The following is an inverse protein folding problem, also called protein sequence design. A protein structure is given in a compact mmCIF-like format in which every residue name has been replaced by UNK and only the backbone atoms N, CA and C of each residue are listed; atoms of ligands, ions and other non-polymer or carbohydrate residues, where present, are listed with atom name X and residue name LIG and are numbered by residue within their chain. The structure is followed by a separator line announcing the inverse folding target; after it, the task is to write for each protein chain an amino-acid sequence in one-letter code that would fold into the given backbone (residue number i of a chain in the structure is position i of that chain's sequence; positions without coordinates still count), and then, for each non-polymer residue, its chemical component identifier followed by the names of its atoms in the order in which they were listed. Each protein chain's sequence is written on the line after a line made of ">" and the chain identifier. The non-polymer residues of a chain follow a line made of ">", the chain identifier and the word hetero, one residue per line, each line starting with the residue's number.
data_IF_239849652663
#
_entry.id   IF_239849652663
#
_cell.length_a   1.000
_cell.length_b   1.000
_cell.length_c   1.000
_cell.angle_alpha   90.00
_cell.angle_beta   90.00
_cell.angle_gamma   90.00
#
_symmetry.space_group_name_H-M   'P 1'
#
loop_
_entity.id
_entity.type
_entity.pdbx_description
1 polymer ?
#
# COMPACT_ATOMS: atom_id res chain seq x y z
N UNK A 1 -8.45 10.65 20.46
CA UNK A 1 -8.13 9.46 20.41
C UNK A 1 -7.38 9.33 19.02
N UNK A 2 -5.68 8.75 19.20
CA UNK A 2 -5.46 8.49 17.59
C UNK A 2 -5.21 6.76 17.70
N UNK A 3 -5.32 6.91 15.98
CA UNK A 3 -4.71 4.92 15.94
C UNK A 3 -3.77 5.51 15.53
N UNK A 4 -2.93 4.50 15.87
CA UNK A 4 -1.31 4.96 14.99
C UNK A 4 -0.88 3.12 14.67
N UNK A 5 -0.41 3.43 13.33
CA UNK A 5 -0.81 2.07 12.82
C UNK A 5 1.08 1.18 13.27
N UNK A 6 0.97 0.25 13.73
CA UNK A 6 2.15 -0.16 14.25
C UNK A 6 3.00 -0.61 12.71
N UNK A 7 4.04 -1.06 13.28
CA UNK A 7 5.33 -1.16 12.43
C UNK A 7 4.82 -2.38 11.09
N UNK A 8 4.39 -3.13 11.51
CA UNK A 8 3.56 -4.42 10.30
C UNK A 8 2.56 -3.74 9.10
N UNK A 9 1.94 -2.55 9.88
CA UNK A 9 1.31 -2.22 8.99
C UNK A 9 1.85 -1.14 8.16
N UNK A 10 2.90 -0.32 8.87
CA UNK A 10 3.31 0.39 7.74
C UNK A 10 4.41 0.13 6.97
N UNK A 11 4.91 -1.00 7.37
CA UNK A 11 5.80 -1.99 6.24
C UNK A 11 5.06 -2.46 4.79
N UNK A 12 3.41 -2.57 5.31
CA UNK A 12 2.81 -3.44 4.30
C UNK A 12 2.73 -2.05 3.40
N UNK A 13 1.97 -0.80 4.22
CA UNK A 13 1.39 -0.31 3.07
C UNK A 13 3.18 0.56 2.30
N UNK A 14 3.95 0.38 2.79
CA UNK A 14 5.54 0.67 2.00
C UNK A 14 5.14 -0.21 0.66
N UNK A 15 5.30 -0.85 0.91
CA UNK A 15 5.23 -2.48 -0.12
C UNK A 15 4.35 -2.07 -1.09
N UNK A 16 3.06 -2.04 -0.61
CA UNK A 16 2.02 -2.17 -1.81
C UNK A 16 2.60 -0.54 -2.33
N UNK A 17 2.83 0.18 -1.77
CA UNK A 17 3.06 1.58 -2.82
C UNK A 17 3.73 1.26 -4.13
N UNK A 18 4.89 0.69 -3.58
CA UNK A 18 5.71 0.68 -4.12
C UNK A 18 5.26 -0.75 -5.49
N UNK A 19 4.76 -1.73 -4.62
CA UNK A 19 4.66 -2.77 -5.67
C UNK A 19 3.63 -2.38 -6.86
N UNK A 20 2.34 -1.18 -6.43
CA UNK A 20 1.55 -1.40 -7.00
C UNK A 20 1.87 -0.24 -8.04
N UNK A 21 2.96 0.85 -7.92
CA UNK A 21 4.02 1.32 -8.66
C UNK A 21 4.26 1.42 -9.92
N UNK A 22 4.96 0.25 -9.07
CA UNK A 22 5.96 -0.57 -10.29
C UNK A 22 4.73 -1.48 -11.09
N UNK A 23 3.55 -2.12 -10.77
CA UNK A 23 2.61 -2.48 -11.64
C UNK A 23 2.03 -1.54 -12.60
N UNK A 24 1.53 -0.46 -12.27
CA UNK A 24 0.66 0.88 -12.93
C UNK A 24 2.15 1.44 -14.23
N UNK A 25 3.03 1.09 -13.95
CA UNK A 25 4.33 1.16 -14.78
C UNK A 25 4.27 0.73 -15.69
N UNK A 26 3.90 -0.92 -15.66
CA UNK A 26 3.96 -1.86 -16.84
C UNK A 26 2.84 -1.86 -17.03
N UNK A 27 1.90 -1.15 -17.34
CA UNK A 27 0.34 -0.76 -17.73
C UNK A 27 -0.72 -2.29 -16.63
N UNK A 28 -0.18 -2.36 -15.66
CA UNK A 28 -1.30 -3.66 -15.23
C UNK A 28 -2.06 -2.34 -13.83
N UNK A 29 -3.34 -2.80 -13.57
CA UNK A 29 -3.67 -1.90 -12.90
C UNK A 29 -4.60 -2.40 -11.70
N UNK A 30 -3.54 -3.90 -11.22
CA UNK A 30 -3.75 -4.67 -9.97
C UNK A 30 -2.26 -5.56 -10.08
N UNK A 31 -2.05 -5.58 -8.81
CA UNK A 31 -0.77 -6.48 -8.67
C UNK A 31 -1.12 -7.58 -7.05
N UNK A 32 -0.06 -8.14 -6.70
CA UNK A 32 -0.18 -8.96 -5.51
C UNK A 32 0.74 -8.65 -4.79
N UNK A 33 0.66 -8.30 -3.15
CA UNK A 33 1.71 -8.43 -2.34
C UNK A 33 1.52 -9.65 -1.31
N UNK A 34 2.31 -10.14 -1.50
CA UNK A 34 2.37 -11.23 0.07
C UNK A 34 0.64 -12.06 -0.44
N UNK A 35 0.61 -12.66 -1.73
CA UNK A 35 -0.41 -13.42 -1.96
C UNK A 35 -1.61 -12.64 -1.95
N UNK A 36 -1.81 -11.79 -1.64
CA UNK A 36 -2.91 -10.86 -1.74
C UNK A 36 -3.16 -10.12 -2.83
N UNK A 37 -4.30 -9.95 -3.62
CA UNK A 37 -4.37 -8.60 -4.84
C UNK A 37 -4.52 -7.85 -4.23
N UNK A 38 -4.18 -6.60 -4.77
CA UNK A 38 -4.08 -5.36 -4.27
C UNK A 38 -4.61 -4.87 -5.76
N UNK A 39 -5.32 -4.15 -5.68
CA UNK A 39 -5.88 -2.53 -6.49
C UNK A 39 -5.75 -1.30 -6.13
N UNK A 40 -6.50 -0.21 -6.81
CA UNK A 40 -6.49 1.50 -6.41
C UNK A 40 -6.57 1.51 -5.02
N UNK A 41 -7.96 0.77 -4.67
CA UNK A 41 -8.38 1.08 -3.34
C UNK A 41 -7.39 0.52 -2.52
N UNK A 42 -6.88 -0.07 -2.20
CA UNK A 42 -5.75 -0.89 -1.36
C UNK A 42 -4.46 0.12 -1.35
N UNK A 43 -4.21 0.86 -2.81
CA UNK A 43 -3.45 1.67 -2.70
C UNK A 43 -3.44 2.76 -2.28
N UNK A 44 -4.52 3.58 -2.25
CA UNK A 44 -4.99 4.75 -1.57
C UNK A 44 -5.25 4.38 -0.35
N UNK A 45 -5.37 3.41 0.51
CA UNK A 45 -5.22 2.57 2.20
C UNK A 45 -3.89 2.83 2.32
N UNK A 46 -3.25 2.37 1.59
CA UNK A 46 -1.76 2.25 2.12
C UNK A 46 -1.37 3.84 2.16
N UNK A 47 -1.55 4.87 1.23
CA UNK A 47 -0.56 5.72 1.00
C UNK A 47 -1.62 6.53 2.36
N UNK A 48 -2.53 6.56 2.64
CA UNK A 48 -3.29 7.43 3.43
C UNK A 48 -2.58 7.29 5.05
N UNK A 49 -2.31 5.54 4.98
CA UNK A 49 -1.28 5.28 5.94
C UNK A 49 -0.30 5.66 6.61
N UNK A 50 0.46 5.76 5.14
CA UNK A 50 1.69 6.68 5.58
C UNK A 50 2.00 8.00 5.39
N UNK A 51 1.03 8.69 5.13
CA UNK A 51 0.71 10.31 5.66
C UNK A 51 0.34 10.29 7.12
N UNK A 52 -0.21 9.22 7.61
CA UNK A 52 -0.57 9.62 9.29
C UNK A 52 1.21 9.63 9.76
N UNK A 53 1.61 8.50 9.66
CA UNK A 53 3.20 8.68 10.15
C UNK A 53 3.92 9.05 9.78
N UNK A 54 4.17 9.69 8.47
CA UNK A 54 5.01 11.19 7.73
C UNK A 54 4.69 12.48 8.65
#
# INVERSE_FOLDING_TARGET
>A
KSFYPNKTEISWAKKVCKVYLESTKKGKGATTVDGKMIDEVHYKQAKALLEIVE
#
